data_IF_392592638779
#
_entry.id   IF_392592638779
#
_cell.length_a   1.000
_cell.length_b   1.000
_cell.length_c   1.000
_cell.angle_alpha   90.00
_cell.angle_beta   90.00
_cell.angle_gamma   90.00
#
_symmetry.space_group_name_H-M   'P 1'
#
loop_
_entity.id
_entity.type
_entity.pdbx_description
1 polymer ?
#
# COMPACT_ATOMS: atom_id res chain seq x y z
N UNK A 1 -1.17 12.02 22.66
CA UNK A 1 -2.42 11.58 22.07
C UNK A 1 -3.66 10.88 22.15
N UNK A 2 -4.68 11.22 22.29
CA UNK A 2 -5.75 10.53 22.98
C UNK A 2 -6.11 9.24 22.14
N UNK A 3 -5.68 8.37 23.31
CA UNK A 3 -5.97 6.86 23.26
C UNK A 3 -7.20 6.18 22.83
N UNK A 4 -7.95 6.63 22.75
CA UNK A 4 -9.15 6.85 22.10
C UNK A 4 -9.68 7.08 20.77
N UNK A 5 -8.66 7.95 19.96
CA UNK A 5 -9.30 8.73 18.71
C UNK A 5 -9.21 7.79 17.72
N UNK A 6 -10.22 7.41 17.15
CA UNK A 6 -10.43 6.32 15.79
C UNK A 6 -9.97 7.15 14.56
N UNK A 7 -9.91 6.32 13.07
CA UNK A 7 -9.91 7.13 11.69
C UNK A 7 -11.34 7.19 11.31
N UNK A 8 -10.96 7.46 10.12
CA UNK A 8 -12.35 7.25 9.26
C UNK A 8 -13.23 6.24 9.46
N UNK A 9 -12.50 5.07 9.69
CA UNK A 9 -12.93 3.27 9.55
C UNK A 9 -13.22 2.78 10.93
N UNK A 10 -13.30 3.97 11.43
CA UNK A 10 -13.44 2.78 13.29
C UNK A 10 -12.41 2.54 14.00
N UNK A 11 -11.23 2.39 13.47
CA UNK A 11 -9.79 1.66 14.29
C UNK A 11 -9.39 2.98 15.07
N UNK A 12 -8.77 2.63 16.09
CA UNK A 12 -8.38 3.31 16.85
C UNK A 12 -6.48 3.26 16.22
N UNK A 13 -6.60 4.90 16.21
CA UNK A 13 -4.94 5.23 15.62
C UNK A 13 -4.11 5.27 16.52
N UNK A 14 -4.31 4.37 18.12
CA UNK A 14 -3.02 4.03 19.20
C UNK A 14 -2.91 2.88 18.64
N UNK A 15 -3.85 2.15 18.80
CA UNK A 15 -3.61 0.28 18.07
C UNK A 15 -2.90 0.41 16.82
N UNK A 16 -3.46 1.22 15.46
CA UNK A 16 -3.35 1.31 13.89
C UNK A 16 -2.00 1.88 14.35
N UNK A 17 -1.14 2.51 15.19
CA UNK A 17 0.58 2.86 15.07
C UNK A 17 1.08 1.99 15.99
N UNK A 18 1.12 1.19 16.81
CA UNK A 18 1.70 0.06 17.31
C UNK A 18 1.87 -1.10 16.58
N UNK A 19 0.78 -1.14 15.57
CA UNK A 19 0.68 -1.88 14.57
C UNK A 19 1.84 -1.60 13.57
N UNK A 20 1.93 -0.57 12.79
CA UNK A 20 2.94 -0.10 12.33
C UNK A 20 4.42 -0.11 12.45
N UNK A 21 4.55 -0.06 13.65
CA UNK A 21 5.87 0.02 14.67
C UNK A 21 6.59 -1.06 14.86
N UNK A 22 5.54 -1.96 15.03
CA UNK A 22 5.74 -3.32 15.44
C UNK A 22 6.16 -4.40 13.92
N UNK A 23 5.21 -4.16 13.13
CA UNK A 23 5.37 -5.28 11.90
C UNK A 23 6.55 -4.13 11.06
N UNK A 24 6.34 -2.92 11.16
CA UNK A 24 7.79 -2.02 10.52
C UNK A 24 8.88 -2.54 10.94
N UNK A 25 9.26 -2.71 12.38
CA UNK A 25 10.60 -2.89 12.81
C UNK A 25 10.87 -4.06 12.93
N UNK A 26 9.76 -5.38 12.50
CA UNK A 26 10.69 -6.33 12.14
C UNK A 26 10.58 -7.15 10.83
N UNK A 27 9.70 -6.24 9.98
CA UNK A 27 9.90 -6.34 8.37
C UNK A 27 10.77 -5.51 7.74
N UNK A 28 11.64 -4.66 8.33
CA UNK A 28 12.99 -3.34 7.48
C UNK A 28 13.95 -4.48 7.30
N UNK A 29 14.35 -5.62 8.05
CA UNK A 29 15.69 -6.46 7.90
C UNK A 29 15.06 -6.84 6.24
N UNK A 30 14.18 -7.52 6.21
CA UNK A 30 13.70 -8.18 4.55
C UNK A 30 14.19 -7.44 3.64
N UNK A 31 14.16 -5.57 3.79
CA UNK A 31 14.45 -5.18 2.69
C UNK A 31 16.11 -4.35 2.54
N UNK A 32 16.36 -4.27 3.98
CA UNK A 32 17.28 -4.13 4.03
C UNK A 32 18.27 -4.62 4.95
N UNK A 33 18.72 -5.79 4.42
CA UNK A 33 19.79 -6.85 5.77
C UNK A 33 19.62 -8.49 4.95
N UNK A 34 18.61 -9.01 4.29
CA UNK A 34 18.34 -9.95 3.62
C UNK A 34 17.93 -9.69 2.51
N UNK A 35 17.91 -8.70 1.88
CA UNK A 35 17.74 -7.98 0.28
C UNK A 35 18.12 -7.13 0.31
N UNK A 36 18.43 -5.94 -0.59
CA UNK A 36 18.80 -5.06 -0.84
C UNK A 36 17.61 -3.96 -1.72
N UNK A 37 17.14 -3.20 -1.02
CA UNK A 37 16.29 -2.45 -1.45
C UNK A 37 16.39 -1.09 -1.99
N UNK A 38 16.57 -1.04 -3.40
CA UNK A 38 17.62 0.58 -4.01
C UNK A 38 15.87 1.29 -4.17
N UNK A 39 15.54 2.58 -3.61
CA UNK A 39 14.65 3.63 -3.94
C UNK A 39 15.12 4.67 -4.84
N UNK A 40 14.13 5.10 -5.12
CA UNK A 40 14.36 6.39 -5.83
C UNK A 40 13.65 7.48 -5.94
N UNK A 41 13.43 8.62 -5.97
CA UNK A 41 12.56 9.88 -6.18
C UNK A 41 11.55 10.01 -5.31
N UNK A 42 12.44 9.12 -3.44
CA UNK A 42 11.37 9.76 -2.57
C UNK A 42 11.11 10.45 -2.06
N UNK A 43 11.82 11.17 -2.77
CA UNK A 43 11.78 13.19 -2.15
C UNK A 43 10.31 13.76 -2.35
N UNK A 44 9.94 13.23 -3.57
CA UNK A 44 8.61 13.89 -4.13
C UNK A 44 7.49 13.78 -2.94
N UNK A 45 7.53 12.63 -2.11
CA UNK A 45 6.25 12.15 -1.45
C UNK A 45 6.25 13.95 -0.15
N UNK A 46 7.43 13.84 -0.14
CA UNK A 46 7.52 15.62 1.15
C UNK A 46 6.60 16.45 0.32
N UNK A 47 6.26 16.81 -1.03
CA UNK A 47 5.67 17.56 -1.74
C UNK A 47 4.31 17.83 -1.85
N UNK A 48 3.74 16.08 -1.73
CA UNK A 48 2.22 16.34 -1.58
C UNK A 48 1.71 16.47 -0.68
N UNK A 49 0.48 16.95 -0.92
CA UNK A 49 -0.76 17.50 0.36
C UNK A 49 -0.68 16.04 1.13
N UNK A 50 -1.44 16.18 1.95
CA UNK A 50 -1.70 15.55 3.45
C UNK A 50 -2.94 14.55 2.81
N UNK A 51 -3.69 15.03 1.98
CA UNK A 51 -4.99 13.71 1.55
C UNK A 51 -5.06 13.86 -0.21
N UNK A 52 -5.73 13.11 -0.49
CA UNK A 52 -6.23 13.39 -2.27
C UNK A 52 -5.13 12.67 -2.84
N UNK A 53 -4.35 12.08 -2.47
CA UNK A 53 -2.93 10.99 -3.24
C UNK A 53 -3.26 9.73 -3.28
N UNK A 54 -3.08 9.40 -4.60
CA UNK A 54 -3.24 7.99 -5.15
C UNK A 54 -2.18 7.45 -5.70
N UNK A 55 -1.80 6.81 -4.89
CA UNK A 55 -0.06 5.70 -5.36
C UNK A 55 -0.69 4.40 -6.38
N UNK A 56 0.04 4.64 -7.55
CA UNK A 56 -0.44 3.59 -8.57
C UNK A 56 0.71 3.03 -8.84
N UNK A 57 0.61 1.32 -8.72
CA UNK A 57 1.51 0.27 -8.64
C UNK A 57 1.47 -0.75 -9.04
N UNK A 58 2.32 -1.82 -10.21
CA UNK A 58 2.48 -2.99 -10.41
C UNK A 58 2.46 -3.87 -9.37
N UNK A 59 2.04 -4.97 -9.00
CA UNK A 59 1.91 -5.42 -8.10
C UNK A 59 2.55 -7.00 -7.92
N UNK A 60 3.66 -7.14 -7.35
CA UNK A 60 4.30 -8.49 -6.81
C UNK A 60 4.15 -9.27 -6.35
N UNK A 61 3.42 -9.19 -4.67
CA UNK A 61 3.73 -9.62 -3.96
C UNK A 61 2.38 -9.35 -2.88
N UNK A 62 1.15 -9.98 -1.84
CA UNK A 62 0.12 -9.26 -1.65
C UNK A 62 0.38 -8.49 -0.35
N UNK A 63 1.75 -8.80 0.25
CA UNK A 63 1.70 -8.07 1.38
C UNK A 63 3.27 -6.92 1.44
N UNK A 64 4.08 -7.85 0.94
CA UNK A 64 5.51 -7.34 1.21
C UNK A 64 5.35 -5.59 0.21
N UNK A 65 4.88 -5.90 -1.21
CA UNK A 65 4.93 -4.60 -1.50
C UNK A 65 4.34 -3.39 -0.89
N UNK A 66 3.53 -3.70 -0.07
CA UNK A 66 2.78 -2.33 0.61
C UNK A 66 3.10 -1.89 1.97
N UNK A 67 3.97 -2.97 2.45
CA UNK A 67 5.00 -2.95 3.41
C UNK A 67 6.16 -2.21 2.64
N UNK A 68 7.01 -2.46 1.85
CA UNK A 68 7.99 -1.51 1.47
C UNK A 68 7.51 -0.27 1.51
N UNK A 69 6.47 0.37 0.75
CA UNK A 69 5.83 1.35 0.69
C UNK A 69 5.58 2.00 1.83
N UNK A 70 4.99 1.49 2.91
CA UNK A 70 4.88 2.26 4.12
C UNK A 70 6.32 2.41 4.58
N UNK A 71 7.57 1.54 4.61
CA UNK A 71 8.24 1.55 4.66
C UNK A 71 9.32 2.97 4.09
N UNK A 72 9.00 3.22 2.82
CA UNK A 72 9.58 4.14 1.93
C UNK A 72 9.10 5.61 2.19
N UNK A 73 7.76 5.67 2.13
CA UNK A 73 6.29 6.57 2.39
C UNK A 73 7.10 7.39 4.04
N UNK A 74 7.39 6.40 5.33
CA UNK A 74 7.35 7.08 6.31
C UNK A 74 8.80 7.27 6.38
N UNK A 75 9.92 7.04 6.01
CA UNK A 75 11.27 7.39 5.82
C UNK A 75 11.61 8.67 5.02
N UNK A 76 10.81 9.05 3.86
CA UNK A 76 10.84 10.27 3.18
C UNK A 76 10.19 11.39 4.25
N UNK A 77 9.28 10.94 4.19
CA UNK A 77 8.26 11.89 5.50
C UNK A 77 8.97 11.90 6.44
N UNK A 78 10.10 11.38 7.15
CA UNK A 78 11.14 11.90 8.03
C UNK A 78 12.34 12.68 7.76
N UNK A 79 12.36 12.83 6.43
CA UNK A 79 13.86 13.89 5.91
C UNK A 79 14.84 12.58 5.87
N UNK A 80 14.11 11.71 5.45
CA UNK A 80 15.01 10.34 4.57
C UNK A 80 14.90 10.29 3.20
N UNK A 81 15.35 10.99 2.62
CA UNK A 81 15.29 10.45 0.96
C UNK A 81 16.21 9.54 0.51
N UNK A 82 15.80 8.26 -0.30
CA UNK A 82 15.70 6.68 -0.81
C UNK A 82 16.75 5.77 0.31
N UNK A 83 16.16 5.94 1.22
CA UNK A 83 16.58 5.28 2.67
C UNK A 83 15.79 4.85 3.39
N UNK A 84 15.27 3.54 3.60
CA UNK A 84 14.99 2.98 4.53
C UNK A 84 16.00 2.28 6.27
N UNK A 85 17.04 2.65 5.81
CA UNK A 85 18.17 2.04 7.48
C UNK A 85 17.67 2.87 8.31
N UNK A 86 18.51 2.44 9.59
CA UNK A 86 17.11 2.84 10.50
C UNK A 86 15.71 3.32 10.73
N UNK A 87 15.11 1.99 11.73
CA UNK A 87 13.51 2.49 11.74
C UNK A 87 13.22 3.44 12.38
N UNK A 88 13.98 4.22 12.69
CA UNK A 88 13.29 5.55 14.03
C UNK A 88 12.15 6.01 12.73
N UNK A 89 12.21 5.99 11.77
CA UNK A 89 10.80 6.84 11.01
C UNK A 89 10.09 6.29 11.10
N UNK A 90 9.89 5.40 11.79
CA UNK A 90 8.41 4.19 12.32
C UNK A 90 8.23 5.35 13.83
N UNK A 91 8.88 6.17 14.47
CA UNK A 91 8.38 6.44 15.62
C UNK A 91 7.00 7.40 15.81
N UNK A 92 7.02 7.68 14.63
CA UNK A 92 5.64 8.79 14.22
C UNK A 92 5.18 8.36 13.18
N UNK A 93 4.48 7.18 12.41
CA UNK A 93 4.23 7.03 11.20
C UNK A 93 2.98 7.96 10.57
N UNK A 94 2.52 8.02 9.44
CA UNK A 94 1.46 8.39 8.63
C UNK A 94 1.00 7.52 9.22
N UNK A 95 -0.49 7.55 9.71
CA UNK A 95 -1.92 7.40 10.59
C UNK A 95 -2.68 6.94 9.24
N UNK A 96 -2.83 7.97 8.36
CA UNK A 96 -3.83 7.82 7.27
C UNK A 96 -3.54 7.86 5.85
N UNK A 97 -2.49 6.69 6.05
CA UNK A 97 -2.33 6.07 4.99
C UNK A 97 -2.89 4.67 4.41
N UNK A 98 -3.50 4.56 3.64
CA UNK A 98 -4.08 3.29 3.51
C UNK A 98 -3.82 2.22 2.16
N UNK A 99 -4.47 1.64 1.64
CA UNK A 99 -4.56 0.80 0.71
C UNK A 99 -5.57 -0.25 0.06
N UNK A 100 -5.75 -0.08 -1.22
CA UNK A 100 -6.83 -1.12 -1.67
C UNK A 100 -6.46 -2.48 -2.00
N UNK A 101 -7.31 -3.54 -0.96
CA UNK A 101 -7.25 -4.87 -1.05
C UNK A 101 -8.40 -5.76 -1.17
N UNK A 102 -8.20 -6.97 -1.43
CA UNK A 102 -9.54 -8.12 -1.18
C UNK A 102 -10.10 -8.23 -0.33
N UNK A 103 -11.44 -8.08 -0.08
CA UNK A 103 -11.75 -8.74 1.54
C UNK A 103 -11.41 -10.59 1.56
N UNK A 104 -11.39 -11.10 0.34
CA UNK A 104 -11.18 -12.71 0.62
C UNK A 104 -9.62 -12.67 1.34
N UNK A 105 -8.82 -12.00 1.08
CA UNK A 105 -7.03 -12.02 1.13
C UNK A 105 -7.44 -11.52 2.26
N UNK A 106 -7.92 -10.14 3.18
CA UNK A 106 -7.99 -10.12 4.71
C UNK A 106 -8.11 -10.66 5.75
N UNK A 107 -9.62 -11.96 5.20
CA UNK A 107 -10.27 -12.48 5.84
C UNK A 107 -9.48 -13.76 5.91
N UNK A 108 -8.02 -14.03 5.68
CA UNK A 108 -7.31 -15.68 5.21
C UNK A 108 -6.97 -15.89 6.56
N UNK A 109 -6.91 -15.46 7.81
CA UNK A 109 -6.08 -15.67 8.83
C UNK A 109 -5.57 -14.08 9.83
N UNK A 110 -5.33 -14.63 10.65
CA UNK A 110 -5.24 -13.80 11.68
C UNK A 110 -4.15 -12.19 11.24
N UNK A 111 -2.76 -12.73 10.59
CA UNK A 111 -1.81 -12.24 10.31
C UNK A 111 -2.69 -11.10 9.00
N UNK A 112 -3.10 -11.63 8.26
CA UNK A 112 -3.70 -10.52 7.20
C UNK A 112 -4.81 -9.77 8.07
N UNK A 113 -5.54 -9.55 8.70
CA UNK A 113 -6.78 -9.31 9.88
C UNK A 113 -5.76 -8.41 10.58
N UNK A 114 -4.66 -8.26 10.89
CA UNK A 114 -3.45 -7.05 11.18
C UNK A 114 -3.20 -6.40 10.79
N UNK A 115 -2.67 -6.68 9.13
CA UNK A 115 -2.24 -5.91 8.56
C UNK A 115 -3.91 -4.87 7.79
N UNK A 116 -4.64 -5.65 7.68
CA UNK A 116 -6.05 -4.84 7.55
C UNK A 116 -6.21 -3.48 8.51
N UNK A 117 -6.22 -3.95 9.66
CA UNK A 117 -6.28 -2.89 10.73
C UNK A 117 -4.90 -1.93 10.42
N UNK A 118 -3.74 -2.26 9.63
CA UNK A 118 -2.78 -1.48 9.47
C UNK A 118 -3.30 -0.45 8.36
N UNK A 119 -4.24 -0.51 7.54
CA UNK A 119 -4.82 0.72 6.68
C UNK A 119 -5.56 -0.37 5.65
N UNK A 120 -6.17 -1.58 5.38
CA UNK A 120 -6.70 -2.06 4.39
C UNK A 120 -7.77 -1.07 3.86
N UNK A 121 -8.26 -1.01 2.75
CA UNK A 121 -9.92 -0.65 2.53
C UNK A 121 -10.02 -2.05 1.48
N UNK A 122 -10.85 -2.32 2.34
CA UNK A 122 -11.45 -3.97 1.81
C UNK A 122 -12.34 -3.65 0.51
N UNK A 123 -12.10 -4.15 -0.88
CA UNK A 123 -13.20 -4.51 -1.80
C UNK A 123 -13.30 -5.76 -1.94
N UNK A 124 -14.36 -5.88 -2.52
CA UNK A 124 -14.76 -7.25 -3.06
C UNK A 124 -14.48 -6.85 -4.44
N UNK A 125 -13.83 -8.54 -5.06
CA UNK A 125 -13.26 -8.71 -6.34
C UNK A 125 -14.81 -8.95 -7.29
N UNK A 126 -15.25 -8.32 -8.59
CA UNK A 126 -15.65 -8.53 -9.02
C UNK A 126 -15.78 -9.30 -10.30
N UNK A 127 -14.46 -9.72 -10.46
CA UNK A 127 -14.10 -11.16 -11.59
C UNK A 127 -13.95 -11.85 -10.66
N UNK A 128 -13.78 -12.67 -9.56
CA UNK A 128 -13.35 -13.81 -9.09
C UNK A 128 -13.46 -13.80 -7.49
N UNK A 129 -14.15 -15.28 -7.44
CA UNK A 129 -14.28 -15.19 -6.01
C UNK A 129 -13.62 -16.38 -5.89
N UNK A 130 -13.25 -16.86 -4.30
CA UNK A 130 -12.43 -17.94 -4.17
C UNK A 130 -11.76 -18.77 -5.03
N UNK A 131 -13.10 -19.55 -5.67
CA UNK A 131 -12.84 -20.61 -6.30
C UNK A 131 -13.61 -20.50 -7.80
N UNK A 132 -14.20 -19.45 -8.26
CA UNK A 132 -14.73 -19.03 -9.71
C UNK A 132 -14.48 -17.82 -9.95
N UNK A 133 -14.54 -17.90 -11.52
CA UNK A 133 -14.49 -16.55 -12.29
C UNK A 133 -16.07 -15.88 -11.88
N UNK A 134 -16.24 -14.39 -11.43
CA UNK A 134 -17.59 -13.84 -11.02
C UNK A 134 -17.68 -12.70 -11.87
N UNK A 135 -19.01 -12.71 -12.80
CA UNK A 135 -18.98 -11.12 -13.44
C UNK A 135 -19.70 -10.49 -12.31
N UNK A 136 -19.25 -9.51 -11.26
CA UNK A 136 -19.99 -9.06 -10.32
C UNK A 136 -19.85 -7.20 -10.57
N UNK A 137 -21.02 -6.57 -10.18
CA UNK A 137 -21.03 -5.11 -10.42
C UNK A 137 -20.39 -4.49 -9.21
N UNK A 138 -19.33 -3.37 -9.55
CA UNK A 138 -18.35 -2.90 -8.45
C UNK A 138 -19.89 -2.43 -6.96
N UNK A 139 -19.29 -2.60 -5.73
CA UNK A 139 -20.38 -2.44 -4.75
C UNK A 139 -20.47 -0.64 -4.24
N UNK A 140 -21.66 -0.09 -4.84
CA UNK A 140 -21.39 1.61 -4.13
C UNK A 140 -20.76 1.79 -3.21
N UNK A 141 -20.67 1.01 -1.93
CA UNK A 141 -20.23 1.06 -0.77
C UNK A 141 -18.40 1.28 -0.85
N UNK A 142 -17.65 0.00 -1.75
CA UNK A 142 -16.83 0.20 -2.04
C UNK A 142 -15.92 1.27 -2.54
N UNK A 143 -16.37 1.50 -3.56
CA UNK A 143 -16.25 3.14 -4.07
C UNK A 143 -16.21 4.12 -2.86
N UNK A 144 -17.25 4.12 -2.12
CA UNK A 144 -17.62 4.98 -1.33
C UNK A 144 -16.53 5.41 -0.39
N UNK A 145 -15.88 4.06 0.37
CA UNK A 145 -14.78 3.81 1.04
C UNK A 145 -13.77 4.18 0.42
N UNK A 146 -13.31 3.96 -1.10
CA UNK A 146 -11.85 4.67 -1.85
C UNK A 146 -11.94 6.08 -0.95
N UNK A 147 -13.17 6.58 -1.51
CA UNK A 147 -13.54 8.24 -1.41
C UNK A 147 -12.82 8.60 0.13
N UNK A 148 -13.78 8.29 0.73
CA UNK A 148 -13.23 8.85 2.44
C UNK A 148 -11.89 8.61 2.35
N UNK A 149 -11.30 7.48 2.20
CA UNK A 149 -9.94 7.43 2.50
C UNK A 149 -8.80 8.34 1.59
N UNK A 150 -9.54 8.43 0.60
CA UNK A 150 -8.72 9.80 -0.47
C UNK A 150 -9.43 11.17 0.58
N UNK A 151 -9.92 11.45 1.15
CA UNK A 151 -10.45 12.79 1.71
C UNK A 151 -9.95 12.91 3.19
N UNK A 152 -9.31 11.54 3.61
CA UNK A 152 -8.25 11.21 4.90
C UNK A 152 -6.85 11.70 4.99
N UNK A 153 -6.24 11.02 3.49
CA UNK A 153 -4.97 10.60 2.92
C UNK A 153 -4.99 9.99 2.16
N UNK A 154 -3.56 9.17 2.16
CA UNK A 154 -3.04 8.88 0.60
C UNK A 154 -3.71 7.23 0.63
N UNK A 155 -3.69 7.07 -0.34
CA UNK A 155 -4.54 5.44 -1.08
C UNK A 155 -2.82 4.82 -1.90
N UNK A 156 -2.86 3.72 -1.37
CA UNK A 156 -2.10 3.14 -3.18
C UNK A 156 -3.52 2.07 -3.26
N UNK A 157 -2.82 1.40 -4.65
CA UNK A 157 -3.99 0.91 -5.59
C UNK A 157 -3.12 0.15 -6.10
N UNK A 158 -3.25 -1.25 -6.84
CA UNK A 158 -2.96 -1.93 -7.87
C UNK A 158 -4.06 -1.96 -9.03
N UNK A 159 -3.88 -1.41 -9.78
CA UNK A 159 -4.91 -1.33 -11.09
C UNK A 159 -5.01 -2.64 -11.34
N UNK A 160 -4.07 -3.76 -11.65
CA UNK A 160 -3.64 -4.91 -12.33
C UNK A 160 -4.87 -5.55 -10.92
N UNK A 161 -5.10 -5.08 -10.36
CA UNK A 161 -6.03 -5.76 -9.08
C UNK A 161 -5.33 -7.73 -8.93
N UNK A 162 -4.13 -8.17 -9.43
CA UNK A 162 -3.43 -9.26 -9.12
C UNK A 162 -2.12 -9.08 -9.31
N UNK A 163 -1.13 -10.03 -8.81
CA UNK A 163 0.43 -10.40 -8.63
C UNK A 163 0.60 -11.31 -9.94
N UNK A 164 -0.15 -11.68 -10.48
CA UNK A 164 -0.10 -11.97 -11.84
C UNK A 164 0.57 -11.32 -12.65
N UNK A 165 1.66 -11.33 -13.48
CA UNK A 165 2.43 -10.43 -14.28
C UNK A 165 1.69 -10.33 -15.57
N UNK A 166 2.28 -9.21 -16.22
CA UNK A 166 1.50 -9.12 -17.36
C UNK A 166 0.26 -8.69 -17.50
N UNK A 167 -0.68 -8.87 -16.63
CA UNK A 167 -1.89 -8.69 -16.52
C UNK A 167 -2.53 -7.15 -17.13
N UNK A 168 -4.02 -7.22 -17.97
CA UNK A 168 -4.55 -6.09 -18.52
C UNK A 168 -4.72 -5.23 -16.85
N UNK A 169 -4.41 -4.06 -16.89
CA UNK A 169 -5.02 -2.65 -16.11
C UNK A 169 -6.57 -3.16 -16.45
N UNK A 170 -7.09 -2.87 -14.63
CA UNK A 170 -8.80 -2.92 -14.85
C UNK A 170 -9.38 -1.11 -14.85
N UNK A 171 -10.61 -1.18 -15.25
CA UNK A 171 -11.29 -0.01 -15.17
C UNK A 171 -11.62 0.77 -13.81
N UNK A 172 -11.37 -0.57 -12.67
CA UNK A 172 -12.00 0.76 -11.45
C UNK A 172 -10.75 1.72 -11.03
N UNK A 173 -9.56 1.69 -11.36
CA UNK A 173 -8.57 2.62 -11.15
C UNK A 173 -8.88 3.98 -11.71
N UNK A 174 -9.13 3.75 -13.52
CA UNK A 174 -9.70 4.86 -13.93
C UNK A 174 -11.13 5.77 -13.55
N UNK A 175 -12.09 4.80 -13.37
CA UNK A 175 -13.39 5.26 -12.57
C UNK A 175 -12.68 6.38 -11.51
N UNK A 176 -11.74 5.66 -10.35
CA UNK A 176 -11.34 6.23 -9.24
C UNK A 176 -10.67 8.02 -9.66
N UNK A 177 -9.99 7.92 -10.35
CA UNK A 177 -9.18 8.72 -10.83
C UNK A 177 -10.35 10.00 -11.77
N UNK A 178 -11.21 9.35 -12.33
CA UNK A 178 -11.76 10.50 -13.12
C UNK A 178 -13.11 10.95 -12.09
N UNK A 179 -13.37 9.97 -10.76
CA UNK A 179 -14.40 10.73 -10.44
C UNK A 179 -14.07 11.67 -8.97
N UNK A 180 -12.74 10.99 -8.48
CA UNK A 180 -12.03 11.80 -7.73
C UNK A 180 -10.95 12.50 -7.35
N UNK A 181 -10.90 12.99 -8.73
CA UNK A 181 -9.42 13.63 -9.41
C UNK A 181 -8.25 13.61 -8.29
N UNK A 182 -8.00 12.60 -8.10
CA UNK A 182 -6.93 12.31 -6.99
C UNK A 182 -5.31 13.29 -7.62
N UNK A 183 -4.37 13.55 -6.85
CA UNK A 183 -3.15 13.57 -7.27
C UNK A 183 -2.61 11.96 -7.42
N UNK A 184 -2.47 11.73 -8.84
CA UNK A 184 -2.19 10.39 -9.22
C UNK A 184 -0.61 10.34 -9.29
N UNK A 185 0.11 9.29 -8.31
CA UNK A 185 1.70 9.28 -8.37
C UNK A 185 1.58 7.58 -8.75
N UNK A 186 2.51 7.72 -9.58
CA UNK A 186 3.10 6.28 -10.50
C UNK A 186 4.29 5.43 -9.47
N UNK A 187 4.25 4.47 -8.99
CA UNK A 187 5.59 3.63 -8.41
C UNK A 187 5.50 2.11 -8.79
N UNK A 188 6.78 2.27 -9.36
CA UNK A 188 7.35 0.75 -9.80
C UNK A 188 7.86 0.27 -9.01
N UNK A 189 7.96 -1.21 -8.95
CA UNK A 189 9.08 -1.90 -7.84
C UNK A 189 9.16 -3.12 -8.86
N UNK A 190 10.14 -3.48 -8.51
CA UNK A 190 11.20 -4.91 -8.98
C UNK A 190 11.88 -5.76 -7.89
N UNK A 191 11.86 -7.24 -8.46
CA UNK A 191 12.32 -8.02 -7.38
C UNK A 191 11.99 -8.87 -5.93
N UNK A 192 11.00 -8.10 -5.91
CA UNK A 192 9.76 -8.50 -4.70
C UNK A 192 9.63 -10.02 -4.54
N UNK A 193 8.89 -10.49 -6.20
CA UNK A 193 8.62 -12.06 -6.18
C UNK A 193 9.79 -12.52 -6.50
N UNK A 194 11.01 -12.31 -6.91
CA UNK A 194 12.23 -12.92 -6.82
C UNK A 194 12.86 -13.40 -5.10
N UNK A 195 12.39 -12.37 -4.39
CA UNK A 195 12.69 -12.50 -2.46
C UNK A 195 11.96 -13.49 -1.84
N UNK A 196 10.16 -12.96 -2.22
CA UNK A 196 9.21 -13.47 -1.45
C UNK A 196 8.25 -14.67 -2.24
N UNK A 197 7.33 -15.35 -1.49
CA UNK A 197 6.37 -15.86 -1.56
C UNK A 197 5.53 -14.94 -1.81
N UNK A 198 4.29 -15.74 -2.80
CA UNK A 198 3.25 -15.37 -3.48
C UNK A 198 2.49 -14.23 -2.17
N UNK A 199 2.19 -14.69 -0.88
CA UNK A 199 1.79 -13.83 -0.24
C UNK A 199 3.03 -12.90 0.28
N UNK A 200 4.24 -12.70 0.23
CA UNK A 200 5.39 -12.07 0.49
C UNK A 200 5.50 -11.74 2.21
N UNK A 201 5.20 -13.10 2.81
CA UNK A 201 5.14 -13.31 4.27
C UNK A 201 6.79 -13.90 4.29
N UNK A 202 6.97 -14.90 3.51
CA UNK A 202 8.25 -15.73 3.72
C UNK A 202 9.00 -15.56 2.68
N UNK A 203 10.99 -15.15 3.50
CA UNK A 203 11.60 -14.95 2.82
C UNK A 203 11.56 -16.16 1.64
N UNK A 204 11.55 -15.85 0.42
CA UNK A 204 12.32 -17.12 -0.56
C UNK A 204 13.47 -17.25 -1.00
N UNK A 205 14.25 -16.56 -1.28
CA UNK A 205 15.35 -16.07 -1.75
C UNK A 205 16.46 -14.50 -0.80
N UNK A 206 17.20 -14.69 -0.52
CA UNK A 206 17.99 -13.59 0.04
C UNK A 206 19.00 -12.71 -1.04
N UNK A 207 19.88 -11.97 -0.69
CA UNK A 207 20.46 -10.99 -1.54
C UNK A 207 19.90 -10.86 -2.87
N UNK A 208 18.87 -10.60 -3.20
CA UNK A 208 17.88 -10.24 -4.24
C UNK A 208 17.73 -8.66 -4.01
N UNK A 209 18.38 -8.13 -5.04
CA UNK A 209 18.56 -6.59 -5.75
C UNK A 209 16.92 -6.20 -5.75
N UNK A 210 16.19 -5.63 -5.08
CA UNK A 210 14.77 -5.11 -4.86
C UNK A 210 14.97 -3.48 -4.85
N UNK A 211 13.88 -3.23 -5.88
CA UNK A 211 13.57 -1.96 -6.12
C UNK A 211 12.36 -1.26 -6.07
N UNK A 212 12.56 0.22 -6.22
CA UNK A 212 11.26 1.17 -6.27
C UNK A 212 10.89 2.50 -6.48
N UNK A 213 10.93 2.94 -7.42
CA UNK A 213 10.94 4.08 -8.12
C UNK A 213 9.34 4.49 -7.67
N UNK A 214 9.34 6.31 -7.38
CA UNK A 214 8.28 7.07 -7.09
C UNK A 214 8.86 8.02 -8.32
N UNK A 215 7.64 8.15 -9.07
CA UNK A 215 7.46 8.72 -10.38
C UNK A 215 7.02 10.13 -10.06
N UNK A 216 6.85 11.00 -10.49
CA UNK A 216 6.58 12.73 -10.50
C UNK A 216 5.01 12.20 -10.85
N UNK A 217 3.90 13.15 -10.65
CA UNK A 217 2.70 13.24 -10.56
C UNK A 217 2.16 13.40 -11.61
N UNK A 218 1.34 12.15 -12.25
CA UNK A 218 1.00 12.16 -13.71
C UNK A 218 0.18 13.49 -13.65
N UNK A 219 0.34 14.52 -14.90
CA UNK A 219 -0.73 15.71 -15.42
C UNK A 219 -1.78 15.07 -16.35
N UNK A 220 -2.65 15.42 -15.15
CA UNK A 220 -4.32 14.97 -15.90
C UNK A 220 -4.96 15.86 -15.68
N UNK A 221 -5.39 16.05 -17.23
CA UNK A 221 -6.28 16.91 -17.45
C UNK A 221 -8.11 16.30 -17.01
N UNK A 222 -8.94 16.83 -16.14
CA UNK A 222 -10.11 15.73 -15.53
C UNK A 222 -11.23 16.85 -16.16
#
# INVERSE_FOLDING_TARGET
>A
MRLFKKNIFGQYLFIKKWIIRILGAFSNQRYQGFNDLQIEGSEILRQLPETNVLFISNHQTYFADVVAMFHVFNASLSGRDDSIKNVGYLWNPKLNLYYVAAKETMKAGLLPKIFAYAGSISIERTWRSSVKDVNRQVKMSDISNIKKALDDGWVITFPQGTTTPFKPIRKGTAHIIKHYKPIVVPIVIDGFRRSFDKKGIRIKKKNILQSMEIKAPLAIDY
#
